data_IF_426467621021
#
_entry.id   IF_426467621021
#
_cell.length_a   1.000
_cell.length_b   1.000
_cell.length_c   1.000
_cell.angle_alpha   90.00
_cell.angle_beta   90.00
_cell.angle_gamma   90.00
#
_symmetry.space_group_name_H-M   'P 1'
#
loop_
_entity.id
_entity.type
_entity.pdbx_description
1 polymer ?
#
# COMPACT_ATOMS: atom_id res chain seq x y z
N UNK A 1 -4.80 27.76 -13.45
CA UNK A 1 -4.93 26.62 -12.98
C UNK A 1 -5.51 26.07 -13.70
N UNK A 2 -4.73 24.86 -14.22
CA UNK A 2 -5.10 24.00 -15.33
C UNK A 2 -6.10 22.45 -14.67
N UNK A 3 -6.76 22.49 -15.16
CA UNK A 3 -7.67 21.61 -14.72
C UNK A 3 -7.15 20.85 -15.66
N UNK A 4 -6.56 19.64 -14.91
CA UNK A 4 -6.36 17.95 -15.17
C UNK A 4 -7.69 17.85 -15.54
N UNK A 5 -8.53 17.18 -16.89
CA UNK A 5 -9.64 16.40 -16.77
C UNK A 5 -8.46 15.22 -17.15
N UNK A 6 -8.43 14.41 -15.99
CA UNK A 6 -8.30 12.74 -16.23
C UNK A 6 -9.48 12.64 -17.37
N UNK A 7 -9.18 12.41 -18.77
CA UNK A 7 -10.30 11.36 -19.84
C UNK A 7 -10.69 10.63 -18.59
N UNK A 8 -12.34 10.46 -19.29
CA UNK A 8 -13.33 9.57 -18.16
C UNK A 8 -12.73 8.31 -18.98
N UNK A 9 -11.86 7.63 -19.19
CA UNK A 9 -11.38 6.03 -19.72
C UNK A 9 -12.47 5.12 -19.18
N UNK A 10 -13.47 4.97 -19.83
CA UNK A 10 -14.62 3.91 -19.44
C UNK A 10 -14.14 2.83 -19.87
N UNK A 11 -14.00 2.07 -18.89
CA UNK A 11 -13.60 0.34 -19.40
C UNK A 11 -14.21 0.17 -20.71
N UNK A 12 -13.68 -0.43 -21.56
CA UNK A 12 -14.30 -1.44 -22.34
C UNK A 12 -14.93 -2.79 -22.10
N UNK A 13 -16.11 -3.31 -22.83
CA UNK A 13 -16.92 -4.95 -22.71
C UNK A 13 -15.66 -5.92 -21.28
N UNK A 14 -14.53 -5.92 -22.03
CA UNK A 14 -13.81 -7.03 -21.83
C UNK A 14 -12.78 -6.43 -20.52
N UNK A 15 -12.96 -5.54 -20.43
CA UNK A 15 -11.72 -4.77 -18.74
C UNK A 15 -13.09 -4.67 -17.77
N UNK A 16 -14.07 -4.54 -18.01
CA UNK A 16 -15.34 -3.95 -17.00
C UNK A 16 -15.38 -5.88 -16.68
N UNK A 17 -15.32 -6.58 -17.47
CA UNK A 17 -15.86 -7.83 -16.99
C UNK A 17 -14.58 -8.60 -15.88
N UNK A 18 -12.95 -8.45 -16.24
CA UNK A 18 -12.04 -8.70 -15.53
C UNK A 18 -11.74 -7.55 -14.64
N UNK A 19 -12.41 -6.02 -14.61
CA UNK A 19 -12.01 -5.58 -13.38
C UNK A 19 -13.43 -5.83 -12.28
N UNK A 20 -14.98 -5.89 -12.78
CA UNK A 20 -15.64 -6.44 -12.09
C UNK A 20 -15.49 -7.85 -11.58
N UNK A 21 -15.12 -8.90 -11.42
CA UNK A 21 -14.07 -9.94 -11.00
C UNK A 21 -13.24 -9.16 -9.20
N UNK A 22 -12.09 -8.92 -10.05
CA UNK A 22 -11.14 -8.31 -9.05
C UNK A 22 -11.49 -7.33 -8.21
N UNK A 23 -12.48 -6.57 -8.37
CA UNK A 23 -13.20 -5.47 -7.35
C UNK A 23 -14.01 -6.61 -6.57
N UNK A 24 -15.04 -6.99 -6.73
CA UNK A 24 -15.73 -7.99 -5.93
C UNK A 24 -14.85 -8.27 -4.95
N UNK A 25 -13.75 -9.34 -5.55
CA UNK A 25 -12.94 -10.03 -5.12
C UNK A 25 -12.20 -9.14 -3.37
N UNK A 26 -11.73 -8.43 -4.17
CA UNK A 26 -10.88 -7.09 -3.59
C UNK A 26 -12.15 -6.63 -2.04
N UNK A 27 -13.76 -6.14 -2.47
CA UNK A 27 -14.21 -5.69 -1.52
C UNK A 27 -14.43 -6.74 -0.54
N UNK A 28 -14.92 -8.29 -1.11
CA UNK A 28 -14.75 -9.14 -0.51
C UNK A 28 -13.46 -9.30 1.07
N UNK A 29 -12.82 -9.31 0.40
CA UNK A 29 -11.29 -9.15 1.30
C UNK A 29 -11.06 -7.99 2.19
N UNK A 30 -11.66 -7.11 2.17
CA UNK A 30 -11.12 -5.85 2.74
C UNK A 30 -12.17 -5.54 3.73
N UNK A 31 -13.70 -6.19 3.64
CA UNK A 31 -14.52 -6.12 4.83
C UNK A 31 -14.10 -7.21 5.79
N UNK A 32 -13.19 -8.56 5.23
CA UNK A 32 -12.99 -9.58 6.29
C UNK A 32 -11.89 -8.90 6.41
N UNK A 33 -10.90 -8.29 6.40
CA UNK A 33 -9.44 -7.95 6.75
C UNK A 33 -9.51 -6.84 7.79
N UNK A 34 -10.36 -5.68 7.55
CA UNK A 34 -10.44 -4.92 8.69
C UNK A 34 -11.31 -4.78 9.50
N UNK A 35 -12.56 -5.78 9.54
CA UNK A 35 -13.08 -6.57 10.76
C UNK A 35 -12.14 -7.00 12.43
N UNK A 36 -12.27 -6.43 13.19
CA UNK A 36 -12.17 -6.66 14.15
C UNK A 36 -11.59 -7.37 14.66
N UNK A 37 -12.32 -8.50 14.46
CA UNK A 37 -11.99 -9.89 14.82
C UNK A 37 -11.08 -10.61 13.67
N UNK A 38 -10.66 -10.15 13.13
CA UNK A 38 -9.49 -10.80 12.17
C UNK A 38 -8.29 -10.81 12.05
N UNK A 39 -7.83 -9.72 13.34
CA UNK A 39 -6.89 -10.64 14.13
C UNK A 39 -6.92 -11.22 15.11
N UNK A 40 -7.83 -12.04 15.55
CA UNK A 40 -7.73 -13.05 16.56
C UNK A 40 -7.90 -14.60 15.70
N UNK A 41 -7.62 -13.93 14.27
CA UNK A 41 -7.56 -15.50 13.45
C UNK A 41 -5.91 -16.06 13.47
N UNK A 42 -5.65 -17.27 12.86
CA UNK A 42 -4.59 -17.63 12.99
C UNK A 42 -3.47 -16.75 12.15
N UNK A 43 -2.22 -16.57 12.60
CA UNK A 43 -1.22 -15.54 12.07
C UNK A 43 -1.24 -15.97 10.64
N UNK A 44 -0.88 -17.25 10.18
CA UNK A 44 -1.09 -17.45 8.99
C UNK A 44 -2.10 -17.77 8.13
N UNK A 45 -3.70 -17.47 8.25
CA UNK A 45 -4.54 -17.52 7.83
C UNK A 45 -4.75 -15.94 7.72
N UNK A 46 -4.37 -14.95 8.75
CA UNK A 46 -3.81 -13.74 8.28
C UNK A 46 -3.05 -13.04 6.72
N UNK A 47 -1.75 -13.62 7.37
CA UNK A 47 -1.25 -13.77 6.31
C UNK A 47 -1.41 -13.81 4.21
N UNK A 48 -2.08 -14.79 4.95
CA UNK A 48 -1.91 -15.44 3.41
C UNK A 48 -3.63 -14.40 2.92
N UNK A 49 -4.47 -14.13 3.34
CA UNK A 49 -5.46 -13.10 3.33
C UNK A 49 -4.42 -11.60 2.50
N UNK A 50 -3.89 -11.11 3.44
CA UNK A 50 -2.95 -9.87 3.26
C UNK A 50 -2.34 -10.04 1.41
N UNK A 51 -1.50 -11.50 1.31
CA UNK A 51 -1.01 -11.82 0.39
C UNK A 51 -1.70 -11.40 -0.76
N UNK A 52 -3.27 -12.03 -0.43
CA UNK A 52 -4.06 -12.41 -1.64
C UNK A 52 -4.54 -11.01 -1.84
N UNK A 53 -5.09 -10.44 -0.88
CA UNK A 53 -5.23 -8.47 -1.24
C UNK A 53 -4.03 -8.26 -1.88
N UNK A 54 -2.45 -8.07 -1.59
CA UNK A 54 -1.79 -7.21 -2.46
C UNK A 54 -1.20 -7.60 -3.65
N UNK A 55 -1.93 -8.98 -3.86
CA UNK A 55 -1.43 -9.82 -5.22
C UNK A 55 -3.11 -8.83 -6.32
N UNK A 56 -3.90 -9.14 -5.56
CA UNK A 56 -5.46 -8.71 -6.06
C UNK A 56 -5.28 -6.64 -6.88
N UNK A 57 -4.81 -5.90 -5.63
CA UNK A 57 -4.55 -4.74 -5.84
C UNK A 57 -3.49 -4.69 -6.91
N UNK A 58 -2.28 -5.35 -6.88
CA UNK A 58 -1.35 -5.18 -8.09
C UNK A 58 -2.43 -5.61 -9.18
N UNK A 59 -3.00 -6.44 -9.71
CA UNK A 59 -3.95 -6.90 -11.00
C UNK A 59 -4.64 -5.89 -11.39
N UNK A 60 -5.42 -4.80 -10.48
CA UNK A 60 -6.04 -3.60 -10.43
C UNK A 60 -5.56 -2.48 -11.07
N UNK A 61 -3.99 -2.55 -10.08
CA UNK A 61 -3.19 -1.03 -10.45
C UNK A 61 -2.90 -1.16 -12.06
N UNK A 62 -3.08 -2.59 -12.78
CA UNK A 62 -2.82 -2.80 -14.54
C UNK A 62 -3.86 -1.67 -15.10
N UNK A 63 -5.25 -1.56 -14.37
CA UNK A 63 -5.89 -0.43 -15.24
C UNK A 63 -5.27 0.78 -15.65
N UNK A 64 -5.39 1.63 -16.46
CA UNK A 64 -4.91 2.73 -16.87
C UNK A 64 -5.32 3.99 -16.43
N UNK A 65 -6.60 3.77 -15.76
CA UNK A 65 -7.12 5.14 -15.39
C UNK A 65 -6.73 5.05 -13.78
N UNK A 66 -6.38 4.19 -13.23
CA UNK A 66 -6.22 3.80 -11.66
C UNK A 66 -4.03 4.32 -12.31
N UNK A 67 -3.92 3.54 -13.09
CA UNK A 67 -2.08 4.03 -13.02
C UNK A 67 -2.09 5.78 -13.25
N UNK A 68 -3.02 6.29 -13.82
CA UNK A 68 -2.91 7.82 -14.03
C UNK A 68 -3.10 8.36 -12.52
N UNK A 69 -4.30 8.02 -12.36
CA UNK A 69 -4.65 8.64 -10.56
C UNK A 69 -3.33 8.83 -9.85
N UNK A 70 -2.83 7.30 -9.45
CA UNK A 70 -1.73 7.25 -8.89
C UNK A 70 -0.54 8.02 -9.81
N UNK A 71 0.02 8.16 -10.79
CA UNK A 71 1.57 9.25 -11.10
C UNK A 71 0.80 10.01 -11.08
N UNK A 72 -0.26 10.69 -10.97
CA UNK A 72 -0.73 12.27 -10.49
C UNK A 72 -0.83 12.69 -8.52
N UNK A 73 -0.98 11.47 -7.88
CA UNK A 73 -0.37 11.67 -6.77
C UNK A 73 1.14 12.02 -6.61
N UNK A 74 1.63 10.81 -7.07
CA UNK A 74 3.44 10.75 -7.11
C UNK A 74 3.77 11.98 -7.48
N UNK A 75 2.93 13.10 -8.51
CA UNK A 75 3.54 14.24 -8.84
C UNK A 75 3.48 15.35 -7.78
N UNK A 76 3.07 15.18 -7.28
CA UNK A 76 2.27 16.55 -6.42
C UNK A 76 1.07 16.65 -6.23
N UNK A 77 -0.03 15.69 -6.83
CA UNK A 77 -1.44 15.61 -6.53
C UNK A 77 -1.67 14.99 -4.76
N UNK A 78 -2.60 15.37 -4.39
CA UNK A 78 -2.79 15.63 -2.54
C UNK A 78 -3.74 14.54 -2.67
N UNK A 79 -3.12 13.03 -1.79
CA UNK A 79 -2.29 12.97 -0.93
C UNK A 79 -0.94 12.54 -1.74
N UNK A 80 0.32 13.34 -1.50
CA UNK A 80 1.46 13.10 -2.22
C UNK A 80 2.36 11.69 -1.75
N UNK A 81 2.57 11.70 -0.19
CA UNK A 81 3.58 10.49 -0.01
C UNK A 81 2.61 9.40 0.04
N UNK A 82 0.86 9.49 -0.13
CA UNK A 82 -0.03 8.21 -0.01
C UNK A 82 0.49 7.31 -1.62
N UNK A 83 0.59 8.54 -2.17
CA UNK A 83 1.27 7.83 -3.83
C UNK A 83 2.17 7.19 -4.24
N UNK A 84 3.47 7.73 -3.05
CA UNK A 84 4.81 6.76 -2.84
C UNK A 84 4.27 5.94 -2.25
N UNK A 85 3.60 5.35 -1.00
CA UNK A 85 3.19 4.42 -0.24
C UNK A 85 2.38 3.28 -0.51
N UNK A 86 1.61 3.81 -1.90
CA UNK A 86 0.36 2.79 -2.53
C UNK A 86 0.93 1.87 -3.87
N UNK A 87 2.56 2.68 -4.35
CA UNK A 87 3.18 2.46 -5.45
C UNK A 87 3.93 1.29 -5.29
N UNK A 88 5.68 2.50 -4.65
CA UNK A 88 6.93 1.96 -4.15
C UNK A 88 6.78 1.07 -2.87
N UNK A 89 5.91 1.64 -1.91
CA UNK A 89 5.91 0.59 -0.77
C UNK A 89 5.04 -0.93 -1.05
N UNK A 90 3.86 -0.57 -1.68
CA UNK A 90 2.95 -2.03 -1.68
C UNK A 90 3.32 -2.58 -2.84
N UNK A 91 4.43 -2.23 -4.07
CA UNK A 91 4.78 -2.94 -4.54
C UNK A 91 6.24 -4.03 -3.47
N UNK A 92 7.11 -3.34 -3.24
CA UNK A 92 7.52 -3.63 -2.43
C UNK A 92 7.24 -4.72 -1.44
N UNK A 93 6.34 -4.73 -0.54
CA UNK A 93 5.65 -5.76 0.25
C UNK A 93 5.06 -6.62 -1.08
N UNK A 94 4.04 -6.21 -1.75
CA UNK A 94 3.86 -7.65 -2.72
C UNK A 94 5.02 -8.43 -3.12
N UNK A 95 5.90 -7.62 -3.69
CA UNK A 95 7.10 -8.65 -3.99
C UNK A 95 7.65 -9.37 -3.11
N UNK A 96 7.99 -8.96 -1.78
CA UNK A 96 8.35 -10.42 -0.67
C UNK A 96 7.40 -11.11 -0.55
N UNK A 97 6.26 -11.12 -0.66
CA UNK A 97 5.23 -11.73 -0.27
C UNK A 97 4.75 -12.99 -1.31
N UNK A 98 5.30 -12.37 -2.59
CA UNK A 98 5.23 -13.28 -3.44
C UNK A 98 6.45 -13.85 -3.95
N UNK A 99 7.95 -13.59 -4.04
CA UNK A 99 8.66 -13.84 -4.78
C UNK A 99 9.52 -15.06 -3.59
N UNK A 100 9.10 -15.15 -2.04
CA UNK A 100 9.92 -15.46 -0.87
C UNK A 100 8.49 -16.20 -0.14
N UNK A 101 7.99 -17.42 -0.85
CA UNK A 101 6.88 -18.43 0.02
C UNK A 101 7.71 -19.00 0.51
N UNK A 102 8.45 -18.75 1.61
CA UNK A 102 9.45 -19.26 2.65
C UNK A 102 8.71 -18.49 3.78
N UNK A 103 8.00 -17.58 4.24
CA UNK A 103 7.61 -17.43 5.41
C UNK A 103 6.02 -17.36 5.44
N UNK A 104 5.33 -18.00 6.41
CA UNK A 104 3.93 -17.94 6.91
C UNK A 104 3.11 -16.95 7.37
N UNK A 105 3.67 -15.81 7.95
CA UNK A 105 3.36 -14.68 8.86
C UNK A 105 3.69 -13.31 8.93
N UNK A 106 3.66 -12.53 8.65
CA UNK A 106 4.16 -10.93 8.61
C UNK A 106 5.42 -10.95 9.55
N UNK A 107 5.21 -11.38 10.71
CA UNK A 107 6.31 -10.76 11.69
C UNK A 107 7.62 -11.33 11.46
N UNK A 108 7.67 -12.74 10.67
CA UNK A 108 8.83 -12.97 9.65
C UNK A 108 9.13 -12.78 8.72
N UNK A 109 8.80 -12.09 7.96
CA UNK A 109 9.09 -11.81 6.37
C UNK A 109 10.47 -10.80 6.98
N UNK A 110 11.37 -10.84 6.40
CA UNK A 110 12.84 -10.57 6.12
C UNK A 110 13.59 -10.68 5.00
N UNK A 111 14.08 -9.28 4.39
CA UNK A 111 14.75 -9.03 3.44
C UNK A 111 16.19 -8.75 3.76
N UNK A 112 17.16 -8.88 3.19
CA UNK A 112 18.88 -8.33 2.97
C UNK A 112 18.90 -8.11 2.15
N UNK A 113 20.58 -7.94 1.89
CA UNK A 113 21.28 -7.32 0.21
C UNK A 113 21.56 -8.65 -0.52
N UNK A 114 21.81 -9.71 0.17
CA UNK A 114 21.85 -10.93 -0.15
C UNK A 114 21.22 -11.51 -1.01
N UNK A 115 19.50 -11.62 -0.33
CA UNK A 115 18.67 -12.28 -0.56
C UNK A 115 17.68 -11.63 -1.62
N UNK A 116 17.71 -9.39 -1.59
CA UNK A 116 17.14 -9.19 -2.56
C UNK A 116 18.00 -9.28 -4.27
N UNK A 117 18.87 -9.62 -3.61
CA UNK A 117 19.94 -9.75 -5.31
C UNK A 117 20.15 -11.14 -5.73
N UNK A 118 19.83 -12.15 -4.94
CA UNK A 118 19.30 -13.71 -5.25
C UNK A 118 19.66 -14.20 -6.69
N UNK A 119 18.66 -13.86 -7.62
CA UNK A 119 18.57 -13.63 -8.76
C UNK A 119 19.00 -12.82 -9.83
N UNK A 120 18.61 -11.61 -9.56
CA UNK A 120 19.09 -10.24 -9.96
C UNK A 120 18.42 -9.04 -9.62
N UNK A 121 18.86 -7.96 -9.03
CA UNK A 121 18.74 -6.80 -9.30
C UNK A 121 17.08 -6.31 -9.24
N UNK A 122 16.34 -6.36 -8.50
CA UNK A 122 14.89 -6.11 -9.12
C UNK A 122 14.22 -5.35 -8.40
N UNK A 123 12.74 -5.36 -8.65
CA UNK A 123 12.37 -3.86 -7.57
C UNK A 123 12.06 -4.31 -6.21
N UNK A 124 12.67 -5.10 -5.32
CA UNK A 124 13.14 -5.09 -4.14
C UNK A 124 14.72 -3.96 -3.90
N UNK A 125 15.57 -4.56 -4.61
CA UNK A 125 16.57 -4.01 -4.57
C UNK A 125 16.28 -2.43 -5.03
N UNK A 126 15.69 -2.58 -5.92
CA UNK A 126 15.89 -0.53 -6.41
C UNK A 126 15.04 0.15 -5.20
N UNK A 127 14.14 -0.68 -4.90
CA UNK A 127 13.07 0.06 -3.24
C UNK A 127 14.01 0.22 -2.04
N UNK A 128 14.71 -0.81 -2.07
CA UNK A 128 15.37 -0.73 -0.86
C UNK A 128 16.32 0.56 -0.60
N UNK A 129 17.48 0.24 -2.02
CA UNK A 129 18.27 1.39 -2.58
C UNK A 129 18.14 3.14 -2.22
N UNK A 130 16.60 3.14 -3.36
CA UNK A 130 15.77 4.01 -2.96
C UNK A 130 15.49 5.18 -1.41
N UNK A 131 14.73 3.73 -0.59
CA UNK A 131 14.29 4.25 0.21
C UNK A 131 15.31 4.76 1.95
N UNK A 132 16.17 4.03 1.54
CA UNK A 132 17.74 4.27 2.48
C UNK A 132 17.61 5.87 2.17
N UNK A 133 17.65 6.37 1.01
CA UNK A 133 17.71 8.29 0.87
C UNK A 133 16.54 8.87 1.06
N UNK A 134 15.61 8.35 1.29
CA UNK A 134 14.17 8.96 1.34
C UNK A 134 14.24 9.48 3.04
N UNK A 135 14.41 10.22 3.44
CA UNK A 135 14.79 11.32 4.45
C UNK A 135 13.52 12.21 4.76
N UNK A 136 12.71 12.47 6.07
CA UNK A 136 11.98 13.36 6.23
C UNK A 136 12.46 13.72 7.27
N UNK A 137 12.65 15.20 7.25
CA UNK A 137 13.44 16.12 8.55
C UNK A 137 15.02 15.49 9.67
N UNK A 138 15.34 14.70 8.28
CA UNK A 138 16.64 13.52 8.57
C UNK A 138 16.38 12.21 8.69
N UNK A 139 15.12 11.83 9.38
CA UNK A 139 14.51 10.73 9.64
C UNK A 139 13.86 9.73 8.25
N UNK A 140 14.05 8.60 8.46
CA UNK A 140 13.33 7.65 7.24
C UNK A 140 11.79 7.11 8.74
N UNK A 141 11.31 7.69 9.48
CA UNK A 141 9.91 7.36 10.00
C UNK A 141 8.76 8.97 8.85
N UNK A 142 7.91 8.13 9.02
CA UNK A 142 6.57 8.97 8.33
C UNK A 142 5.41 8.34 9.51
N UNK A 143 4.61 9.48 9.59
CA UNK A 143 3.65 9.57 10.77
C UNK A 143 2.38 9.51 10.42
N UNK A 144 1.63 8.56 10.30
CA UNK A 144 -0.10 8.32 10.22
C UNK A 144 -0.67 8.09 10.85
N UNK A 145 -2.26 8.81 10.77
CA UNK A 145 -3.32 7.93 12.00
C UNK A 145 -4.29 7.73 10.74
N UNK A 146 -5.24 6.77 11.08
CA UNK A 146 -6.25 6.20 10.74
C UNK A 146 -7.51 6.14 12.14
N UNK A 147 -8.50 7.16 10.96
CA UNK A 147 -9.55 7.21 11.79
C UNK A 147 -10.52 6.25 11.43
N UNK A 148 -11.32 5.33 12.28
CA UNK A 148 -12.62 4.37 12.32
C UNK A 148 -13.72 4.85 12.61
N UNK A 149 -14.49 5.89 11.61
CA UNK A 149 -15.62 5.94 11.73
C UNK A 149 -16.87 5.21 12.54
N UNK A 150 -16.96 4.18 12.80
CA UNK A 150 -18.04 3.19 13.13
C UNK A 150 -17.72 3.03 14.72
N UNK A 151 -16.45 3.41 14.92
CA UNK A 151 -15.68 2.83 16.37
C UNK A 151 -15.35 4.36 16.87
N UNK A 152 -15.52 5.72 16.25
CA UNK A 152 -15.12 6.52 16.56
C UNK A 152 -13.65 6.51 17.60
N UNK A 153 -12.60 6.22 16.31
CA UNK A 153 -11.44 5.87 17.29
C UNK A 153 -10.42 6.07 16.26
N UNK A 154 -9.08 6.55 16.88
CA UNK A 154 -8.17 7.20 15.80
C UNK A 154 -7.05 6.43 16.84
N UNK A 155 -6.39 5.60 15.61
CA UNK A 155 -4.86 5.37 15.58
C UNK A 155 -3.52 5.52 15.13
N UNK A 156 -2.91 6.04 15.87
CA UNK A 156 -1.71 6.65 15.42
C UNK A 156 -0.41 5.57 15.01
N UNK A 157 0.50 5.59 13.88
CA UNK A 157 1.14 4.92 13.99
C UNK A 157 2.76 5.54 12.91
N UNK A 158 3.73 4.67 12.75
CA UNK A 158 4.74 5.02 11.87
C UNK A 158 5.15 4.00 10.82
N UNK A 159 4.89 4.93 9.90
CA UNK A 159 6.44 3.64 9.07
C UNK A 159 7.38 3.85 8.77
N UNK A 160 8.24 3.31 9.17
CA UNK A 160 9.94 3.08 9.07
C UNK A 160 10.61 2.59 7.84
N UNK A 161 10.80 3.23 6.72
CA UNK A 161 12.04 3.08 6.34
C UNK A 161 13.25 2.71 6.54
N UNK A 162 14.02 2.22 6.27
CA UNK A 162 15.52 1.32 6.62
C UNK A 162 16.03 2.06 6.54
N UNK A 163 17.14 2.80 7.82
CA UNK A 163 17.88 3.08 7.81
C UNK A 163 19.33 2.86 7.21
N UNK A 164 19.49 1.97 6.88
CA UNK A 164 20.77 0.93 6.34
C UNK A 164 20.01 0.03 5.00
N UNK A 165 20.92 -0.89 4.34
CA UNK A 165 20.40 -1.58 3.22
C UNK A 165 22.35 -2.14 2.73
N UNK A 166 22.25 -3.50 3.66
CA UNK A 166 23.14 -4.20 3.56
C UNK A 166 22.79 -5.50 4.19
N UNK A 167 23.98 -6.57 4.54
CA UNK A 167 23.70 -8.11 5.20
C UNK A 167 23.17 -8.44 6.05
N UNK A 168 22.63 -7.36 7.08
CA UNK A 168 21.99 -7.54 7.83
C UNK A 168 20.10 -7.49 7.43
N UNK A 169 19.38 -7.82 8.39
CA UNK A 169 17.90 -8.38 7.81
C UNK A 169 17.01 -7.00 8.44
N UNK A 170 16.44 -6.73 7.17
CA UNK A 170 15.33 -5.69 7.50
C UNK A 170 13.89 -6.82 7.65
N UNK A 171 13.36 -6.35 8.93
CA UNK A 171 12.10 -6.90 8.99
C UNK A 171 10.87 -6.35 8.47
N UNK A 172 9.83 -6.33 8.16
CA UNK A 172 8.52 -6.13 7.36
C UNK A 172 7.59 -5.81 8.68
N UNK A 173 7.64 -5.95 9.71
CA UNK A 173 7.11 -5.61 10.73
C UNK A 173 7.68 -4.57 11.25
N UNK A 174 8.93 -4.14 10.96
CA UNK A 174 9.87 -2.93 11.71
C UNK A 174 9.34 -1.96 11.07
N UNK A 175 9.23 -1.83 9.39
CA UNK A 175 8.45 -1.05 8.40
C UNK A 175 7.17 -0.52 8.94
N UNK A 176 6.42 -1.65 9.19
CA UNK A 176 5.12 -1.68 9.51
C UNK A 176 4.18 -2.56 10.09
N UNK A 177 4.42 -2.21 11.17
CA UNK A 177 3.57 -3.59 12.16
C UNK A 177 2.28 -4.20 11.88
N UNK A 178 2.05 -5.42 11.64
CA UNK A 178 1.24 -6.02 11.42
C UNK A 178 -0.47 -5.63 11.85
N UNK A 179 -0.41 -5.63 13.27
CA UNK A 179 -1.87 -4.90 13.86
C UNK A 179 -2.61 -3.64 12.93
N UNK A 180 -1.93 -2.64 12.70
CA UNK A 180 -2.16 -1.55 12.33
C UNK A 180 -1.71 -1.24 10.86
N UNK A 181 -0.72 -2.01 10.46
CA UNK A 181 -0.73 -1.77 8.88
C UNK A 181 -1.45 -3.00 7.96
N UNK A 182 -2.14 -3.94 8.28
CA UNK A 182 -3.74 -4.56 7.69
C UNK A 182 -4.70 -3.61 7.35
N UNK A 183 -4.78 -2.90 8.46
CA UNK A 183 -5.92 -1.79 8.37
C UNK A 183 -5.38 -0.37 7.17
N UNK A 184 -4.49 -0.12 7.54
CA UNK A 184 -3.61 1.27 6.47
C UNK A 184 -3.75 0.49 5.57
N UNK A 185 -3.00 -0.52 5.28
CA UNK A 185 -2.63 -1.22 3.71
C UNK A 185 -4.27 -1.16 3.16
N UNK A 186 -5.22 -2.13 3.52
CA UNK A 186 -6.38 -2.24 3.05
C UNK A 186 -7.26 -0.48 2.73
N UNK A 187 -7.16 0.05 3.98
CA UNK A 187 -8.08 1.57 3.59
C UNK A 187 -7.53 2.39 2.45
N UNK A 188 -6.28 2.42 2.23
CA UNK A 188 -5.16 2.84 1.18
C UNK A 188 -5.58 2.11 0.01
N UNK A 189 -5.35 0.86 -0.60
CA UNK A 189 -5.84 0.16 -1.40
C UNK A 189 -7.42 0.57 -1.74
N UNK A 190 -8.57 0.65 -1.23
CA UNK A 190 -9.84 1.07 -1.08
C UNK A 190 -9.93 2.32 -1.24
N UNK A 191 -9.17 3.45 -1.12
CA UNK A 191 -9.46 4.74 -0.72
C UNK A 191 -8.80 5.76 -2.53
N UNK A 192 -7.61 4.51 -3.15
CA UNK A 192 -7.17 4.74 -4.68
C UNK A 192 -8.52 3.75 -5.91
N UNK A 193 -8.39 2.65 -5.19
CA UNK A 193 -10.00 2.14 -6.06
C UNK A 193 -11.17 2.75 -6.16
N UNK A 194 -11.32 2.88 -5.06
CA UNK A 194 -13.50 3.55 -4.74
C UNK A 194 -12.88 5.19 -5.35
N UNK A 195 -11.49 5.90 -6.56
CA UNK A 195 -11.31 6.68 -7.33
C UNK A 195 -12.24 6.57 -8.64
N UNK A 196 -12.29 5.14 -9.24
CA UNK A 196 -12.67 4.26 -10.46
C UNK A 196 -14.02 3.87 -10.16
N UNK A 197 -14.80 4.17 -9.10
CA UNK A 197 -15.97 3.83 -8.78
C UNK A 197 -17.11 4.38 -8.99
N UNK A 198 -18.03 4.25 -9.82
CA UNK A 198 -19.14 4.79 -9.51
C UNK A 198 -19.93 4.85 -8.43
N UNK A 199 -20.53 6.14 -7.38
CA UNK A 199 -21.19 6.28 -6.66
C UNK A 199 -20.59 4.87 -5.20
N UNK A 200 -19.26 5.55 -5.38
CA UNK A 200 -18.31 4.47 -4.08
C UNK A 200 -18.55 4.42 -3.18
N UNK A 201 -19.07 3.77 -1.87
CA UNK A 201 -19.39 3.41 -0.63
C UNK A 201 -18.64 4.43 0.18
N UNK A 202 -19.40 5.28 1.25
CA UNK A 202 -18.13 6.40 1.80
C UNK A 202 -16.95 5.18 3.01
N UNK A 203 -16.25 5.52 3.22
CA UNK A 203 -15.26 4.10 3.28
C UNK A 203 -15.02 4.43 4.98
N UNK A 204 -14.95 3.21 5.79
CA UNK A 204 -15.12 3.50 7.06
C UNK A 204 -14.07 4.19 7.79
N UNK A 205 -12.73 3.62 7.61
CA UNK A 205 -11.39 3.65 7.54
C UNK A 205 -11.16 5.21 6.76
N UNK A 206 -11.01 6.24 7.44
CA UNK A 206 -10.04 7.40 6.57
C UNK A 206 -8.81 7.57 7.25
N UNK A 207 -7.91 7.52 6.18
CA UNK A 207 -6.31 7.56 6.16
C UNK A 207 -6.16 9.18 6.56
N UNK A 208 -5.58 10.04 7.34
CA UNK A 208 -4.68 11.10 7.63
C UNK A 208 -3.41 11.25 7.54
N UNK A 209 -2.53 11.41 6.90
CA UNK A 209 -1.44 11.77 7.01
C UNK A 209 -1.09 13.27 7.54
N UNK A 210 -0.03 13.03 8.37
CA UNK A 210 0.67 14.03 8.95
C UNK A 210 1.87 15.28 9.07
N UNK A 211 2.12 14.88 7.32
CA UNK A 211 3.35 15.51 6.59
C UNK A 211 2.36 16.45 5.69
N UNK A 212 2.47 17.52 6.41
CA UNK A 212 2.30 18.86 5.51
C UNK A 212 4.09 19.42 5.17
N UNK A 213 4.09 18.90 4.37
CA UNK A 213 5.62 19.40 3.19
C UNK A 213 4.98 21.17 2.92
N UNK A 214 5.68 21.99 2.80
CA UNK A 214 5.87 23.01 1.97
C UNK A 214 5.96 22.85 0.94
N UNK A 215 5.24 22.97 -0.48
CA UNK A 215 5.71 22.93 -1.57
C UNK A 215 6.45 24.32 -1.95
N UNK A 216 7.99 23.74 -2.19
CA UNK A 216 8.94 24.26 -2.74
C UNK A 216 8.54 24.38 -4.14
N UNK A 217 7.60 25.69 -4.33
CA UNK A 217 7.61 26.13 -6.12
C UNK A 217 9.03 26.23 -6.31
N UNK A 218 9.63 25.87 -7.03
CA UNK A 218 10.41 25.80 -7.66
C UNK A 218 10.15 26.44 -9.35
#
# INVERSE_FOLDING_TARGET
MGVITIEELKPNEKEREVLALFYNRFYDLYEEVVNDNFINNDAKIRFYKLRESFSIYKELLSYESIKEYINWMKKGGRPHFEGIIADDLFSFIRNLLLHFPIFDTWDEVYINKNLATWSKMGQIDKFLTKSIKQKIDGKGTVKYRIWEEKKNKMTYFCINFPEQYNNTNIYLKDIIPEEVGMKFCMALMRAILDTQVEDAEVPDIKIMSQVYLPIKNE
#
